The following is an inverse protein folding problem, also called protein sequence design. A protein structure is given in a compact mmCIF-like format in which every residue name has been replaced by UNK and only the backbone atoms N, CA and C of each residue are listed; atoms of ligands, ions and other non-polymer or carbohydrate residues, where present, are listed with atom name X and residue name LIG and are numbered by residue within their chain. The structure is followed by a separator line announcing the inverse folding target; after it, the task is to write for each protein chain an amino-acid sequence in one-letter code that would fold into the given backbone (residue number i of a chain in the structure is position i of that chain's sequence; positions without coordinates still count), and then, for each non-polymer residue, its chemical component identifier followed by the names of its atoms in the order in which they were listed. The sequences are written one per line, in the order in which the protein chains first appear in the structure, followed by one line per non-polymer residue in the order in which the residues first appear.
data_IF_926593711824
#
_entry.id   IF_926593711824
#
_cell.length_a   1.000
_cell.length_b   1.000
_cell.length_c   1.000
_cell.angle_alpha   90.00
_cell.angle_beta   90.00
_cell.angle_gamma   90.00
#
_symmetry.space_group_name_H-M   'P 1'
#
loop_
_entity.id
_entity.type
_entity.pdbx_description
1 polymer ?
#
# COMPACT_ATOMS: atom_id res chain seq x y z
N UNK A 1 31.56 -48.00 42.27
CA UNK A 1 31.32 -47.77 43.50
C UNK A 1 30.23 -48.07 43.38
N UNK A 2 30.03 -49.59 43.28
CA UNK A 2 29.22 -50.38 44.62
C UNK A 2 28.10 -50.04 45.65
N UNK A 3 27.04 -50.39 46.08
CA UNK A 3 26.74 -51.53 46.30
C UNK A 3 25.08 -51.69 46.12
N UNK A 4 24.68 -52.96 45.59
CA UNK A 4 24.01 -53.95 46.33
C UNK A 4 23.04 -53.80 47.52
N UNK A 5 21.96 -54.67 47.23
CA UNK A 5 21.55 -55.54 48.38
C UNK A 5 19.89 -55.83 48.58
N UNK A 6 19.73 -56.24 47.71
CA UNK A 6 18.98 -58.15 47.87
C UNK A 6 18.40 -58.23 49.09
N UNK A 7 17.12 -59.01 49.23
CA UNK A 7 16.46 -59.81 49.97
C UNK A 7 15.39 -59.90 50.64
N UNK A 8 14.33 -60.95 51.02
CA UNK A 8 13.81 -61.98 50.51
C UNK A 8 12.55 -62.00 50.87
N UNK A 9 11.46 -62.97 50.23
CA UNK A 9 10.84 -63.69 50.31
C UNK A 9 9.91 -64.41 51.48
N UNK A 10 9.07 -64.60 51.78
CA UNK A 10 8.23 -66.35 52.06
C UNK A 10 6.53 -65.79 52.46
N UNK A 11 5.79 -66.42 51.42
CA UNK A 11 5.04 -67.84 51.68
C UNK A 11 4.14 -67.52 53.10
N UNK A 12 2.97 -67.63 52.60
CA UNK A 12 2.01 -69.04 52.38
C UNK A 12 0.25 -68.82 52.03
N UNK A 13 -0.41 -69.59 51.61
CA UNK A 13 -1.38 -69.90 51.31
C UNK A 13 -2.37 -70.15 52.61
N UNK A 14 -3.81 -70.53 52.51
CA UNK A 14 -4.96 -69.98 51.61
C UNK A 14 -5.98 -69.99 52.21
N UNK A 15 -7.18 -69.23 51.93
CA UNK A 15 -8.85 -69.42 51.94
C UNK A 15 -9.77 -69.30 50.88
N UNK A 16 -9.92 -70.19 50.36
CA UNK A 16 -11.03 -70.04 49.06
C UNK A 16 -12.29 -69.34 50.29
N UNK A 17 -12.85 -68.94 49.36
CA UNK A 17 -14.57 -68.48 49.53
C UNK A 17 -15.29 -67.94 48.45
N UNK A 18 -16.07 -68.81 47.68
CA UNK A 18 -16.77 -68.39 46.42
C UNK A 18 -18.04 -67.78 47.43
N UNK A 19 -18.19 -66.47 45.92
CA UNK A 19 -19.43 -66.16 45.93
C UNK A 19 -19.93 -65.15 44.88
N UNK A 20 -20.64 -65.96 44.20
CA UNK A 20 -21.69 -64.98 43.39
C UNK A 20 -21.61 -64.10 42.21
N UNK A 21 -21.89 -64.70 40.90
CA UNK A 21 -22.07 -63.95 39.87
C UNK A 21 -22.71 -63.06 40.49
N UNK A 22 -22.60 -61.42 39.68
CA UNK A 22 -23.34 -60.26 39.45
C UNK A 22 -22.94 -59.72 38.36
N UNK A 23 -23.60 -60.17 37.30
CA UNK A 23 -23.40 -59.54 35.76
C UNK A 23 -24.22 -58.25 35.99
N UNK A 24 -23.39 -57.10 36.44
CA UNK A 24 -23.97 -55.94 36.16
C UNK A 24 -23.77 -55.43 34.60
N UNK A 25 -25.17 -55.44 34.16
CA UNK A 25 -24.66 -54.69 32.50
C UNK A 25 -24.75 -53.30 32.72
N UNK A 26 -23.57 -52.65 32.96
CA UNK A 26 -23.44 -51.55 32.58
C UNK A 26 -23.93 -51.19 31.19
N UNK A 27 -24.88 -49.77 31.05
CA UNK A 27 -25.52 -49.36 29.53
C UNK A 27 -24.16 -48.93 29.31
N UNK A 28 -23.58 -49.45 28.37
CA UNK A 28 -23.07 -48.87 27.16
C UNK A 28 -23.07 -47.26 27.01
N UNK A 29 -23.40 -46.49 27.59
CA UNK A 29 -23.49 -45.20 26.96
C UNK A 29 -23.03 -45.06 26.06
N UNK A 30 -23.77 -44.98 24.45
CA UNK A 30 -23.21 -44.34 23.26
C UNK A 30 -22.96 -42.83 23.65
N UNK A 31 -21.78 -42.39 23.36
CA UNK A 31 -21.33 -41.49 23.44
C UNK A 31 -21.98 -40.78 22.22
N UNK A 32 -22.76 -39.99 22.24
CA UNK A 32 -23.73 -39.41 21.16
C UNK A 32 -22.45 -39.17 20.69
N UNK A 33 -22.28 -39.16 19.07
CA UNK A 33 -21.56 -39.04 17.98
C UNK A 33 -22.07 -37.81 17.12
N UNK A 34 -22.23 -36.43 17.85
CA UNK A 34 -22.44 -35.34 17.42
C UNK A 34 -21.32 -34.87 16.88
N UNK A 35 -20.50 -35.08 16.93
CA UNK A 35 -19.43 -34.35 15.84
C UNK A 35 -20.17 -34.36 14.26
N UNK A 36 -19.56 -32.92 13.74
CA UNK A 36 -20.37 -32.63 12.86
C UNK A 36 -19.72 -33.94 11.70
N UNK A 37 -20.95 -34.27 10.95
CA UNK A 37 -20.24 -34.96 9.86
C UNK A 37 -20.40 -33.97 8.77
N UNK A 38 -19.17 -34.33 7.65
CA UNK A 38 -19.15 -33.66 6.63
C UNK A 38 -17.48 -33.51 6.33
N UNK A 39 -17.17 -33.30 5.43
CA UNK A 39 -15.26 -32.70 5.06
C UNK A 39 -14.84 -31.45 5.68
N UNK A 40 -13.87 -31.37 6.13
CA UNK A 40 -13.55 -30.41 7.19
C UNK A 40 -13.28 -29.12 5.92
N UNK A 41 -13.51 -27.89 6.26
CA UNK A 41 -14.20 -26.75 5.87
C UNK A 41 -13.47 -25.52 6.45
N UNK A 42 -12.28 -24.93 5.77
CA UNK A 42 -11.75 -23.62 6.76
C UNK A 42 -12.25 -22.73 6.76
N UNK A 43 -13.31 -22.22 7.70
CA UNK A 43 -14.06 -20.87 7.83
C UNK A 43 -13.10 -19.84 8.59
N UNK A 44 -13.98 -18.29 8.78
CA UNK A 44 -13.84 -17.25 9.69
C UNK A 44 -14.93 -16.87 10.07
N UNK A 45 -14.47 -16.27 10.65
CA UNK A 45 -15.72 -14.79 11.39
C UNK A 45 -15.59 -13.71 10.89
N UNK A 46 -16.80 -13.38 9.81
CA UNK A 46 -17.09 -12.19 9.12
C UNK A 46 -16.63 -10.53 10.22
N UNK A 47 -15.94 -9.88 10.04
CA UNK A 47 -16.06 -9.01 11.23
C UNK A 47 -15.69 -7.45 9.92
N UNK A 48 -16.12 -6.39 10.79
CA UNK A 48 -16.00 -5.44 9.87
C UNK A 48 -14.83 -4.66 10.14
N UNK A 49 -14.30 -4.25 9.00
CA UNK A 49 -13.01 -3.67 8.57
C UNK A 49 -13.59 -2.26 7.48
N UNK A 50 -12.17 -1.51 6.96
CA UNK A 50 -12.62 -0.15 6.84
C UNK A 50 -11.26 -0.23 5.90
N UNK A 51 -11.73 -0.04 4.58
CA UNK A 51 -11.46 0.00 2.76
C UNK A 51 -10.71 1.48 2.66
N UNK A 52 -10.31 1.31 1.75
CA UNK A 52 -10.07 2.90 1.39
C UNK A 52 -9.82 2.72 -0.12
N UNK A 53 -10.53 3.58 -0.80
CA UNK A 53 -11.53 3.63 -2.16
C UNK A 53 -10.10 4.54 -2.45
N UNK A 54 -9.39 4.06 -3.53
CA UNK A 54 -7.64 4.56 -3.55
C UNK A 54 -7.69 4.73 -5.40
N UNK A 55 -7.44 5.83 -5.76
CA UNK A 55 -6.90 5.92 -7.29
C UNK A 55 -5.34 5.77 -7.13
N UNK A 56 -4.87 5.48 -8.62
CA UNK A 56 -3.55 5.52 -8.56
C UNK A 56 -3.23 6.46 -10.04
N UNK A 57 -2.43 6.70 -9.56
CA UNK A 57 -1.84 7.70 -10.86
C UNK A 57 -0.17 7.57 -10.81
N UNK A 58 0.00 7.10 -12.13
CA UNK A 58 1.35 6.95 -12.44
C UNK A 58 2.20 8.41 -13.42
N UNK A 59 3.29 8.42 -13.26
CA UNK A 59 4.03 9.71 -13.56
C UNK A 59 5.41 10.25 -13.61
N UNK A 60 6.17 10.83 -13.37
CA UNK A 60 7.06 11.89 -13.26
C UNK A 60 6.96 13.03 -12.11
N UNK A 61 8.28 12.79 -11.25
CA UNK A 61 8.57 14.21 -10.70
C UNK A 61 9.04 15.33 -11.30
N UNK A 62 8.41 16.59 -10.83
CA UNK A 62 8.44 17.79 -11.71
C UNK A 62 8.83 18.68 -10.50
N UNK A 63 9.93 19.81 -10.67
CA UNK A 63 9.99 20.85 -9.76
C UNK A 63 8.26 21.27 -9.88
N UNK A 64 8.03 22.08 -8.83
CA UNK A 64 6.78 22.88 -9.08
C UNK A 64 7.33 24.23 -9.64
N UNK A 65 8.22 24.88 -8.78
CA UNK A 65 8.80 25.75 -9.68
C UNK A 65 10.00 26.08 -9.65
N UNK A 66 10.68 26.54 -10.62
CA UNK A 66 12.06 26.40 -11.34
C UNK A 66 12.38 27.95 -12.21
N UNK A 67 13.24 27.86 -10.74
CA UNK A 67 13.88 29.35 -11.60
C UNK A 67 15.25 28.98 -12.24
N UNK A 68 14.98 29.59 -13.56
CA UNK A 68 15.82 30.12 -13.85
C UNK A 68 17.01 31.17 -14.20
N UNK A 69 18.21 31.20 -13.86
CA UNK A 69 19.60 32.51 -13.41
C UNK A 69 20.10 32.57 -14.94
N UNK A 70 19.77 33.97 -15.06
CA UNK A 70 20.91 34.34 -16.62
C UNK A 70 21.02 35.66 -16.04
N UNK A 71 22.20 35.88 -17.02
CA UNK A 71 22.91 37.24 -16.38
C UNK A 71 21.85 38.23 -17.22
N UNK A 72 22.26 39.45 -16.90
CA UNK A 72 21.00 40.79 -17.12
C UNK A 72 21.42 41.16 -18.57
N UNK A 73 22.44 41.00 -18.91
CA UNK A 73 23.53 41.42 -19.75
C UNK A 73 24.12 41.27 -20.73
N UNK A 74 24.32 41.09 -22.26
CA UNK A 74 25.10 40.60 -22.77
C UNK A 74 26.22 40.55 -23.02
N UNK A 75 26.89 39.97 -23.78
CA UNK A 75 28.34 40.10 -24.03
C UNK A 75 29.66 39.62 -22.52
N UNK A 76 28.89 38.69 -21.51
CA UNK A 76 30.10 38.33 -20.36
C UNK A 76 30.15 37.47 -20.51
N UNK A 77 31.27 36.97 -19.67
CA UNK A 77 32.36 35.66 -20.01
C UNK A 77 32.75 35.10 -18.50
N UNK A 78 32.19 33.98 -18.28
CA UNK A 78 31.88 32.84 -16.72
C UNK A 78 33.70 33.13 -16.81
N UNK A 79 33.82 33.66 -14.90
CA UNK A 79 35.17 33.74 -14.77
C UNK A 79 35.38 32.94 -13.62
N UNK A 80 34.30 32.81 -12.77
CA UNK A 80 34.56 31.61 -11.82
C UNK A 80 32.82 31.04 -11.44
N UNK A 81 33.00 29.81 -11.30
CA UNK A 81 31.84 29.15 -10.72
C UNK A 81 32.01 28.82 -9.30
N UNK A 82 30.86 28.99 -8.29
CA UNK A 82 30.92 29.21 -7.21
C UNK A 82 29.99 27.85 -6.67
N UNK A 83 29.10 27.16 -7.07
CA UNK A 83 28.37 26.38 -7.14
C UNK A 83 27.89 25.69 -8.06
N UNK A 84 27.23 24.31 -8.15
CA UNK A 84 27.32 23.43 -9.15
C UNK A 84 26.08 23.02 -8.55
N UNK A 85 25.25 21.91 -9.57
CA UNK A 85 24.50 20.93 -10.04
C UNK A 85 24.41 19.99 -8.60
N UNK A 86 23.55 20.20 -8.05
CA UNK A 86 22.83 19.31 -6.57
C UNK A 86 23.43 20.30 -5.39
N UNK A 87 23.98 20.88 -5.18
CA UNK A 87 23.83 22.61 -4.13
C UNK A 87 22.95 23.12 -3.33
N UNK A 88 22.71 22.60 -2.54
CA UNK A 88 21.69 23.30 -1.67
C UNK A 88 22.05 24.77 -1.40
N UNK A 89 21.69 26.01 -2.13
CA UNK A 89 21.61 26.93 -1.79
C UNK A 89 20.46 28.23 -1.16
N UNK A 90 20.79 29.27 -0.58
CA UNK A 90 19.89 30.43 0.00
C UNK A 90 19.97 31.76 -1.15
N UNK A 91 18.89 32.25 -1.10
CA UNK A 91 18.81 33.81 -1.61
C UNK A 91 19.84 34.30 -1.51
N UNK A 92 19.67 34.99 -2.38
CA UNK A 92 21.36 36.10 -2.57
C UNK A 92 22.71 35.50 -2.48
N UNK A 93 22.33 34.33 -2.33
CA UNK A 93 23.68 33.63 -2.53
C UNK A 93 24.70 33.66 -3.96
N UNK A 94 26.04 33.92 -4.33
CA UNK A 94 26.21 34.44 -5.19
C UNK A 94 27.02 32.93 -5.57
N UNK A 95 26.71 32.53 -7.25
CA UNK A 95 26.48 31.29 -7.73
C UNK A 95 27.64 31.40 -8.85
N UNK A 96 28.03 32.55 -9.09
CA UNK A 96 29.33 32.89 -10.65
C UNK A 96 29.30 33.87 -10.15
N UNK A 97 30.90 34.43 -11.07
CA UNK A 97 31.36 35.50 -11.25
C UNK A 97 31.15 35.69 -12.87
N UNK A 98 31.09 36.93 -13.79
CA UNK A 98 31.30 37.06 -14.78
C UNK A 98 32.04 38.14 -15.20
N UNK A 99 33.08 38.14 -15.93
CA UNK A 99 34.03 39.16 -16.84
C UNK A 99 32.95 40.45 -17.57
N UNK A 100 33.09 41.61 -17.00
CA UNK A 100 32.31 42.43 -17.97
C UNK A 100 33.25 43.02 -19.14
N UNK A 101 32.91 43.21 -20.65
CA UNK A 101 33.74 43.63 -21.96
C UNK A 101 34.61 45.21 -21.46
N UNK A 102 33.78 45.91 -20.68
CA UNK A 102 34.53 47.01 -20.46
C UNK A 102 35.31 46.63 -19.36
N UNK A 103 35.41 45.52 -18.96
CA UNK A 103 36.22 45.77 -17.49
C UNK A 103 35.60 45.51 -16.22
N UNK A 104 36.16 45.03 -15.10
CA UNK A 104 35.25 44.70 -13.89
C UNK A 104 34.73 42.77 -13.90
N UNK A 105 33.74 43.17 -12.53
CA UNK A 105 32.88 41.68 -12.68
C UNK A 105 31.36 42.26 -12.05
N UNK A 106 30.65 40.80 -12.48
CA UNK A 106 29.37 40.78 -12.19
C UNK A 106 29.33 40.07 -11.39
N UNK A 107 28.63 40.06 -10.41
CA UNK A 107 28.17 38.73 -9.70
C UNK A 107 27.06 37.87 -9.58
N UNK A 108 26.66 36.56 -10.64
CA UNK A 108 25.36 36.14 -10.72
C UNK A 108 25.07 35.33 -9.08
N UNK A 109 23.51 36.22 -8.39
CA UNK A 109 23.24 35.51 -7.35
C UNK A 109 21.88 34.79 -7.60
N UNK A 110 21.76 34.12 -6.36
CA UNK A 110 20.60 32.87 -6.53
C UNK A 110 19.47 34.02 -6.02
N UNK A 111 18.45 33.72 -6.91
CA UNK A 111 17.10 34.60 -6.72
C UNK A 111 15.76 34.70 -5.36
N UNK A 112 16.36 32.80 -5.13
CA UNK A 112 15.29 32.12 -4.54
C UNK A 112 16.28 31.03 -4.01
N UNK A 113 16.03 30.58 -2.59
CA UNK A 113 16.29 29.76 -1.76
C UNK A 113 16.31 28.25 -2.68
N UNK A 114 17.00 27.21 -2.82
CA UNK A 114 16.57 25.56 -3.14
C UNK A 114 17.86 25.21 -3.52
N UNK A 115 17.30 23.85 -4.20
CA UNK A 115 18.26 23.23 -5.36
C UNK A 115 19.22 23.15 -6.53
N UNK A 116 20.10 23.44 -6.63
CA UNK A 116 20.51 23.35 -7.84
C UNK A 116 19.92 22.51 -9.03
N UNK A 117 18.95 22.29 -9.62
CA UNK A 117 18.75 21.24 -10.82
C UNK A 117 19.90 20.91 -11.98
N UNK A 118 20.03 21.94 -12.44
CA UNK A 118 21.24 22.00 -13.63
C UNK A 118 22.17 23.25 -13.89
N UNK A 119 23.44 23.20 -13.99
CA UNK A 119 24.25 24.29 -14.62
C UNK A 119 24.85 24.06 -15.62
N UNK A 120 24.52 25.38 -16.64
CA UNK A 120 25.75 25.28 -17.87
C UNK A 120 26.92 25.69 -17.80
N UNK A 121 26.73 26.39 -16.30
CA UNK A 121 27.99 27.81 -16.21
C UNK A 121 29.32 26.76 -16.28
N UNK A 122 29.98 27.37 -17.29
CA UNK A 122 32.00 27.11 -17.66
C UNK A 122 32.53 27.86 -17.79
N UNK A 123 33.98 28.06 -17.04
CA UNK A 123 34.39 29.12 -17.15
C UNK A 123 35.20 29.33 -18.26
N UNK A 124 35.29 30.38 -18.90
CA UNK A 124 35.91 30.75 -20.44
C UNK A 124 34.40 31.03 -20.93
N UNK A 125 33.27 30.43 -21.04
CA UNK A 125 32.25 30.24 -21.69
C UNK A 125 31.70 31.72 -22.10
N UNK A 126 30.63 31.95 -22.88
CA UNK A 126 29.79 33.57 -22.97
C UNK A 126 28.59 33.20 -22.34
N UNK A 127 28.43 34.17 -21.47
CA UNK A 127 26.92 34.08 -21.30
C UNK A 127 25.80 35.81 -21.41
N UNK A 128 24.83 35.17 -21.39
CA UNK A 128 23.80 36.26 -21.79
C UNK A 128 22.34 35.89 -21.84
N UNK A 129 21.94 37.37 -21.38
CA UNK A 129 20.23 37.60 -21.36
C UNK A 129 19.26 36.25 -21.76
N UNK A 130 19.60 36.33 -23.01
CA UNK A 130 18.56 35.59 -24.16
C UNK A 130 19.68 34.17 -24.67
N UNK A 131 20.52 33.85 -23.68
CA UNK A 131 20.89 32.41 -23.88
C UNK A 131 20.62 31.29 -23.12
N UNK A 132 20.77 30.58 -23.01
CA UNK A 132 20.70 29.19 -21.96
C UNK A 132 21.34 29.95 -20.53
N UNK A 133 20.10 29.49 -19.75
CA UNK A 133 20.31 29.91 -18.15
C UNK A 133 21.53 29.16 -17.68
N UNK A 134 22.29 29.95 -16.69
CA UNK A 134 23.73 29.58 -16.36
C UNK A 134 23.21 28.39 -15.12
N UNK A 135 22.18 28.48 -14.30
CA UNK A 135 21.69 27.76 -13.33
C UNK A 135 20.15 27.41 -13.79
N UNK A 136 19.79 26.54 -13.00
CA UNK A 136 18.36 26.43 -12.74
C UNK A 136 18.10 25.56 -11.43
N UNK A 137 17.37 26.44 -10.96
CA UNK A 137 16.64 26.25 -9.56
C UNK A 137 15.45 25.70 -8.94
N UNK A 138 15.43 24.25 -8.40
CA UNK A 138 14.19 24.19 -7.77
C UNK A 138 13.69 24.76 -6.50
N UNK A 139 12.96 25.79 -6.48
CA UNK A 139 12.68 26.70 -5.20
C UNK A 139 11.89 25.59 -4.39
N UNK A 140 12.54 26.32 -2.86
CA UNK A 140 11.62 25.64 -1.74
C UNK A 140 11.67 24.22 -1.95
N UNK A 141 12.45 23.74 -2.25
CA UNK A 141 12.50 21.69 -2.38
C UNK A 141 11.44 21.64 -2.62
N UNK A 142 10.04 21.62 -3.09
CA UNK A 142 8.83 21.79 -3.68
C UNK A 142 8.74 21.17 -5.29
N UNK A 143 7.92 19.92 -5.09
CA UNK A 143 7.99 19.28 -6.60
C UNK A 143 6.25 18.66 -6.40
N UNK A 144 6.14 18.37 -7.46
CA UNK A 144 5.31 17.47 -7.95
C UNK A 144 5.30 16.40 -8.67
N UNK A 145 4.34 15.21 -8.00
CA UNK A 145 4.28 14.01 -9.61
C UNK A 145 3.65 14.64 -10.11
N UNK A 146 4.16 14.64 -11.58
CA UNK A 146 2.50 15.03 -12.78
C UNK A 146 2.37 13.20 -13.51
N UNK A 147 0.95 13.12 -12.47
CA UNK A 147 -0.02 11.41 -12.85
C UNK A 147 -0.66 11.29 -14.01
N UNK A 148 -0.80 10.49 -14.41
CA UNK A 148 -1.57 9.94 -15.83
C UNK A 148 -2.61 9.39 -14.70
N UNK A 149 -4.19 9.42 -14.72
CA UNK A 149 -4.91 8.63 -14.32
C UNK A 149 -6.30 8.20 -15.21
N UNK A 150 -7.05 7.29 -15.26
CA UNK A 150 -8.34 7.02 -16.00
C UNK A 150 -9.34 8.20 -16.47
N UNK A 151 -9.72 8.37 -16.97
CA UNK A 151 -10.88 9.32 -17.30
C UNK A 151 -12.15 8.61 -16.32
N UNK A 152 -12.38 7.64 -16.17
CA UNK A 152 -13.32 7.29 -15.33
C UNK A 152 -12.83 7.86 -13.62
N UNK A 153 -11.14 7.68 -13.27
CA UNK A 153 -10.91 7.66 -11.58
C UNK A 153 -10.85 9.18 -11.75
N UNK A 154 -10.92 10.11 -12.36
CA UNK A 154 -11.22 11.80 -12.52
C UNK A 154 -11.79 12.28 -11.93
N UNK A 155 -13.12 11.84 -12.15
CA UNK A 155 -13.74 12.15 -11.61
C UNK A 155 -14.17 11.87 -9.86
N UNK A 156 -13.30 10.75 -9.83
CA UNK A 156 -13.32 11.03 -7.85
C UNK A 156 -12.21 11.61 -7.12
N UNK A 157 -11.40 12.12 -8.23
CA UNK A 157 -10.36 13.16 -7.64
C UNK A 157 -11.14 14.26 -7.12
N UNK A 158 -10.66 14.92 -6.04
CA UNK A 158 -10.92 16.45 -5.89
C UNK A 158 -8.89 16.60 -4.79
N UNK A 159 -8.95 18.24 -5.16
CA UNK A 159 -8.10 19.28 -4.94
C UNK A 159 -7.72 18.58 -2.88
N UNK A 160 -6.52 18.91 -2.54
CA UNK A 160 -6.42 18.45 -0.94
C UNK A 160 -6.79 17.09 -0.31
N UNK A 161 -6.77 16.20 -1.57
CA UNK A 161 -6.94 14.39 -1.05
C UNK A 161 -5.56 14.35 -0.53
N UNK A 162 -5.61 13.11 0.18
CA UNK A 162 -4.17 12.66 0.76
C UNK A 162 -3.44 12.07 -0.18
N UNK A 163 -2.88 11.81 -0.69
CA UNK A 163 -2.13 10.59 -1.23
C UNK A 163 -0.78 10.33 -0.74
N UNK A 164 -0.16 8.63 -1.16
CA UNK A 164 1.55 8.38 -0.82
C UNK A 164 1.92 8.52 -2.34
N UNK A 165 3.34 8.78 -2.12
CA UNK A 165 3.83 8.88 -3.58
C UNK A 165 5.02 7.84 -3.17
N UNK A 166 4.75 7.22 -4.01
CA UNK A 166 6.14 6.02 -4.05
C UNK A 166 7.29 6.62 -5.35
N UNK A 167 8.69 6.89 -5.19
CA UNK A 167 9.40 6.90 -6.13
C UNK A 167 10.31 6.26 -5.79
N UNK A 168 10.64 6.18 -7.32
CA UNK A 168 12.19 5.05 -7.60
C UNK A 168 13.08 5.64 -6.63
N UNK A 169 14.12 4.77 -5.59
CA UNK A 169 15.41 5.35 -5.22
C UNK A 169 14.90 6.29 -3.95
N UNK A 170 13.96 6.86 -4.09
CA UNK A 170 13.44 7.22 -2.86
C UNK A 170 12.40 6.77 -1.72
N UNK A 171 12.02 5.79 -2.09
CA UNK A 171 10.56 5.78 -0.93
C UNK A 171 9.36 5.97 -1.24
N UNK A 172 8.24 5.79 -0.08
CA UNK A 172 7.33 6.34 0.43
C UNK A 172 7.24 7.84 0.64
N UNK A 173 6.54 8.35 0.20
CA UNK A 173 6.45 10.16 1.22
C UNK A 173 5.36 10.61 0.78
N UNK A 174 4.82 11.13 1.71
CA UNK A 174 3.11 11.87 2.02
C UNK A 174 3.02 13.04 0.88
N UNK A 175 1.86 13.11 0.36
CA UNK A 175 1.69 14.13 -0.97
C UNK A 175 -0.19 14.49 -0.90
N UNK A 176 -0.12 15.40 -1.38
CA UNK A 176 -1.58 15.55 -1.24
C UNK A 176 -1.55 16.19 -3.11
N UNK A 177 -2.98 15.83 -3.07
CA UNK A 177 -3.81 16.54 -4.84
C UNK A 177 -3.61 17.91 -4.55
N UNK A 178 -2.87 19.06 -5.60
CA UNK A 178 -2.77 20.14 -5.58
C UNK A 178 -3.65 20.72 -6.84
N UNK A 179 -3.68 20.28 -7.80
CA UNK A 179 -4.22 20.83 -8.70
C UNK A 179 -4.80 19.24 -9.84
N UNK A 180 -5.50 19.48 -10.43
CA UNK A 180 -6.34 18.17 -11.46
C UNK A 180 -6.26 19.02 -12.87
N UNK A 181 -5.90 18.11 -14.08
CA UNK A 181 -5.71 19.01 -14.83
C UNK A 181 -7.47 19.10 -15.54
N UNK A 182 -7.73 19.79 -16.44
CA UNK A 182 -8.81 20.22 -17.26
C UNK A 182 -8.85 19.85 -18.69
N UNK A 183 -8.03 19.26 -18.69
CA UNK A 183 -7.75 18.05 -19.89
C UNK A 183 -7.29 17.17 -20.19
N UNK A 184 -7.83 16.03 -21.23
CA UNK A 184 -7.43 14.83 -21.28
C UNK A 184 -6.61 14.50 -22.39
N UNK A 185 -5.22 14.12 -22.10
CA UNK A 185 -4.23 13.85 -23.11
C UNK A 185 -4.86 13.19 -24.29
N UNK A 186 -4.38 13.59 -24.99
CA UNK A 186 -5.32 13.10 -26.61
C UNK A 186 -5.03 11.62 -27.16
N UNK A 187 -3.69 11.30 -26.68
CA UNK A 187 -3.34 9.91 -27.41
C UNK A 187 -3.74 8.92 -26.43
N UNK A 188 -3.92 9.04 -25.50
CA UNK A 188 -3.95 7.78 -24.29
C UNK A 188 -4.88 7.96 -23.71
N UNK A 189 -6.18 9.12 -23.40
CA UNK A 189 -7.37 9.26 -23.34
C UNK A 189 -7.51 8.87 -21.66
N UNK A 190 -5.94 9.77 -20.76
CA UNK A 190 -6.12 10.23 -19.28
C UNK A 190 -5.75 11.57 -19.23
N UNK A 191 -6.48 11.36 -17.88
CA UNK A 191 -6.24 12.94 -17.41
C UNK A 191 -4.98 12.87 -16.42
N UNK A 192 -4.52 14.41 -16.26
CA UNK A 192 -3.38 14.93 -15.85
C UNK A 192 -3.71 15.26 -14.37
N UNK A 193 -2.90 14.65 -13.18
CA UNK A 193 -3.37 14.95 -12.21
C UNK A 193 -1.83 15.84 -11.48
N UNK A 194 -1.78 16.55 -10.67
CA UNK A 194 -0.34 16.78 -9.98
C UNK A 194 -0.67 16.59 -8.30
N UNK A 195 0.19 16.09 -7.71
CA UNK A 195 0.43 15.48 -6.77
C UNK A 195 1.19 16.06 -6.26
N UNK A 196 1.46 17.57 -5.22
CA UNK A 196 2.50 17.96 -4.25
C UNK A 196 2.57 17.61 -3.87
N UNK A 197 4.07 17.27 -3.22
CA UNK A 197 5.23 16.78 -2.41
C UNK A 197 5.99 18.11 -1.58
N UNK A 198 6.25 17.83 -0.49
CA UNK A 198 7.18 18.97 -0.18
C UNK A 198 8.10 17.64 0.95
N UNK A 199 9.70 17.82 0.69
CA UNK A 199 10.02 16.93 1.22
C UNK A 199 11.17 17.60 1.40
N UNK A 200 12.56 17.03 2.41
CA UNK A 200 14.24 17.66 2.92
C UNK A 200 14.77 16.90 1.94
N UNK A 201 14.11 15.87 1.14
CA UNK A 201 15.32 14.91 0.77
C UNK A 201 15.37 15.48 -1.06
N UNK A 202 16.39 15.17 -1.20
CA UNK A 202 16.75 15.28 -2.79
C UNK A 202 15.85 14.22 -3.43
N UNK A 203 14.88 15.00 -4.49
CA UNK A 203 14.63 13.88 -4.97
C UNK A 203 14.94 14.32 -6.92
N UNK A 204 14.97 12.91 -7.45
CA UNK A 204 15.94 13.50 -8.75
C UNK A 204 14.55 13.82 -9.77
N UNK A 205 14.67 15.16 -10.51
CA UNK A 205 13.80 14.99 -11.50
C UNK A 205 13.48 14.20 -12.64
N UNK A 206 12.63 14.61 -13.61
CA UNK A 206 11.93 12.94 -14.11
C UNK A 206 12.12 11.88 -13.85
N UNK A 207 12.40 11.99 -12.62
CA UNK A 207 12.53 10.34 -11.83
C UNK A 207 11.05 9.68 -11.73
N UNK A 208 10.75 8.30 -12.46
CA UNK A 208 9.19 8.15 -12.15
C UNK A 208 8.75 7.73 -10.70
N UNK A 209 7.52 7.97 -10.68
CA UNK A 209 6.58 7.66 -9.33
C UNK A 209 5.10 7.34 -9.62
N UNK A 210 4.35 6.97 -8.39
CA UNK A 210 3.24 6.47 -8.48
C UNK A 210 2.61 6.90 -7.21
N UNK A 211 1.60 7.88 -7.30
CA UNK A 211 0.95 8.22 -6.18
C UNK A 211 -0.06 7.01 -5.72
N UNK A 212 -0.81 7.02 -4.70
CA UNK A 212 -1.68 6.31 -4.29
C UNK A 212 -3.00 7.28 -3.26
N UNK A 213 -3.54 7.77 -4.56
CA UNK A 213 -4.26 9.02 -4.27
C UNK A 213 -5.71 8.38 -3.17
N UNK A 214 -6.07 8.45 -1.77
CA UNK A 214 -6.99 8.18 -0.83
C UNK A 214 -8.78 9.17 -1.44
N UNK A 215 -9.36 8.38 -2.09
CA UNK A 215 -10.47 9.50 -2.56
C UNK A 215 -11.82 9.47 -2.08
N UNK A 216 -11.60 7.80 -1.26
CA UNK A 216 -12.65 7.51 -0.17
C UNK A 216 -12.41 6.40 1.10
N UNK A 217 -13.42 6.23 2.06
CA UNK A 217 -13.32 5.53 3.32
C UNK A 217 -14.88 4.23 3.24
N UNK A 218 -14.80 3.08 3.13
CA UNK A 218 -15.85 2.55 3.24
C UNK A 218 -15.57 1.22 4.86
N UNK A 219 -16.38 1.24 5.34
CA UNK A 219 -16.48 0.20 6.97
C UNK A 219 -17.45 -0.61 6.90
N UNK A 220 -17.51 -1.90 6.28
CA UNK A 220 -18.37 -3.06 6.37
C UNK A 220 -17.73 -4.17 6.95
N UNK A 221 -18.68 -5.20 6.37
CA UNK A 221 -18.18 -6.46 6.44
C UNK A 221 -16.82 -6.72 5.29
N UNK A 222 -16.09 -7.62 6.35
CA UNK A 222 -14.72 -7.87 5.54
C UNK A 222 -14.81 -9.30 5.27
N UNK A 223 -14.70 -9.97 3.90
CA UNK A 223 -14.63 -11.39 4.22
C UNK A 223 -13.12 -11.76 2.80
N UNK A 224 -12.58 -13.05 3.14
CA UNK A 224 -11.41 -13.39 2.18
C UNK A 224 -11.84 -12.83 0.97
N UNK A 225 -10.96 -12.77 -0.14
CA UNK A 225 -11.32 -12.53 -1.63
C UNK A 225 -11.67 -14.07 -2.30
N UNK A 226 -10.74 -14.62 -1.53
CA UNK A 226 -10.76 -16.34 -2.50
C UNK A 226 -11.97 -17.12 -1.62
N UNK A 227 -12.99 -16.25 -0.59
CA UNK A 227 -14.19 -16.86 -0.31
C UNK A 227 -15.30 -16.70 -0.77
N UNK A 228 -14.79 -15.77 -2.05
CA UNK A 228 -15.86 -15.11 -3.06
C UNK A 228 -15.94 -16.02 -3.90
N UNK A 229 -17.47 -16.27 -5.04
CA UNK A 229 -17.63 -16.75 -5.87
C UNK A 229 -18.40 -16.11 -6.85
N UNK A 230 -18.24 -16.08 -7.99
CA UNK A 230 -18.58 -15.22 -9.03
C UNK A 230 -19.27 -16.29 -9.81
N UNK A 231 -20.50 -16.25 -10.05
CA UNK A 231 -21.47 -16.75 -11.32
C UNK A 231 -22.37 -16.50 -11.95
N UNK A 232 -23.06 -16.67 -12.98
CA UNK A 232 -23.64 -16.01 -13.68
C UNK A 232 -24.80 -15.38 -13.11
N UNK A 233 -25.45 -16.34 -12.08
CA UNK A 233 -26.36 -15.62 -11.54
C UNK A 233 -26.55 -14.74 -10.26
N UNK A 234 -25.09 -14.29 -10.46
CA UNK A 234 -24.68 -13.16 -9.66
C UNK A 234 -22.90 -13.61 -8.80
N UNK A 235 -22.65 -12.79 -7.75
CA UNK A 235 -22.04 -12.83 -6.79
C UNK A 235 -22.39 -13.49 -5.76
N UNK A 236 -21.34 -14.33 -4.92
CA UNK A 236 -22.35 -15.04 -3.71
C UNK A 236 -20.98 -15.65 -2.77
N UNK A 237 -21.30 -15.66 -2.10
CA UNK A 237 -20.71 -16.24 -0.69
C UNK A 237 -20.93 -17.53 0.59
N UNK A 238 -20.15 -18.65 0.99
CA UNK A 238 -21.17 -19.38 1.20
C UNK A 238 -20.63 -19.22 3.01
N UNK A 239 -21.56 -19.22 3.50
CA UNK A 239 -21.64 -19.08 4.89
C UNK A 239 -22.02 -20.62 6.11
N UNK A 240 -21.74 -21.19 7.26
CA UNK A 240 -22.05 -21.94 7.40
C UNK A 240 -23.11 -21.57 8.77
N UNK A 241 -23.90 -22.03 8.52
CA UNK A 241 -25.21 -22.63 9.88
C UNK A 241 -25.64 -23.83 10.40
N UNK A 242 -25.36 -24.14 11.87
CA UNK A 242 -25.80 -25.54 12.18
C UNK A 242 -25.12 -26.70 11.69
N UNK A 243 -23.74 -26.29 10.87
CA UNK A 243 -22.47 -27.35 10.42
C UNK A 243 -23.29 -27.49 9.00
N UNK A 244 -24.24 -26.62 8.20
CA UNK A 244 -24.36 -26.90 7.07
C UNK A 244 -24.02 -25.71 6.20
N UNK A 245 -23.80 -25.75 4.93
CA UNK A 245 -23.11 -24.84 3.93
C UNK A 245 -24.80 -23.80 3.63
N UNK A 246 -24.70 -22.69 3.75
CA UNK A 246 -26.03 -22.00 3.24
C UNK A 246 -25.16 -20.65 2.39
N UNK A 247 -26.01 -20.84 1.02
CA UNK A 247 -25.23 -19.60 0.00
C UNK A 247 -25.81 -18.32 -0.10
N UNK A 248 -25.23 -17.44 -0.01
CA UNK A 248 -25.83 -15.92 0.34
C UNK A 248 -24.99 -15.18 -1.20
N UNK A 249 -26.08 -14.75 -1.43
CA UNK A 249 -25.87 -13.40 -2.87
C UNK A 249 -25.80 -12.38 -1.92
N UNK A 250 -24.49 -11.89 -2.66
CA UNK A 250 -23.51 -10.90 -1.86
C UNK A 250 -23.97 -9.71 -3.07
N UNK A 251 -23.69 -8.29 -2.27
CA UNK A 251 -23.18 -6.71 -2.89
C UNK A 251 -21.48 -7.12 -2.26
N UNK A 252 -20.76 -6.84 -3.84
CA UNK A 252 -19.64 -6.43 -3.04
C UNK A 252 -19.20 -5.19 -3.19
N UNK A 253 -18.17 -4.47 -3.04
CA UNK A 253 -17.74 -3.22 -2.62
C UNK A 253 -15.98 -2.95 -2.60
N UNK A 254 -15.43 -2.32 -2.01
CA UNK A 254 -14.25 -2.10 -2.54
C UNK A 254 -13.12 -3.22 -1.74
N UNK A 255 -11.91 -3.98 -2.41
CA UNK A 255 -11.10 -4.74 -2.19
C UNK A 255 -9.81 -4.08 -1.75
N UNK A 256 -9.24 -4.49 -0.46
CA UNK A 256 -7.95 -4.49 0.33
C UNK A 256 -7.51 -5.32 1.13
N UNK A 257 -6.21 -5.57 0.70
CA UNK A 257 -5.23 -6.42 2.23
C UNK A 257 -5.70 -8.17 1.82
N UNK A 258 -5.81 -8.27 0.46
CA UNK A 258 -6.76 -9.79 0.22
C UNK A 258 -7.74 -9.85 0.73
N UNK A 259 -9.11 -9.03 1.13
CA UNK A 259 -9.86 -9.10 2.20
C UNK A 259 -10.87 -8.03 0.70
N UNK A 260 -12.18 -8.34 0.76
CA UNK A 260 -13.66 -7.97 -0.31
C UNK A 260 -14.58 -7.07 0.70
N UNK A 261 -14.77 -6.15 0.88
CA UNK A 261 -16.20 -5.64 1.51
C UNK A 261 -17.22 -6.48 1.06
N UNK A 262 -18.17 -6.50 1.41
CA UNK A 262 -19.28 -7.14 1.55
C UNK A 262 -20.39 -5.82 1.78
N UNK A 263 -21.45 -5.40 0.90
CA UNK A 263 -22.30 -4.12 1.93
C UNK A 263 -23.11 -4.79 2.18
N UNK A 264 -24.08 -5.97 1.05
CA UNK A 264 -25.25 -6.74 1.22
C UNK A 264 -25.15 -8.12 1.52
N UNK A 265 -25.92 -8.66 2.38
CA UNK A 265 -25.95 -10.52 2.61
C UNK A 265 -25.39 -11.14 3.41
N UNK A 266 -24.07 -10.66 4.26
CA UNK A 266 -23.30 -11.00 5.24
C UNK A 266 -23.63 -10.11 6.16
N UNK A 267 -23.79 -10.35 7.72
CA UNK A 267 -23.87 -10.35 8.99
C UNK A 267 -22.00 -10.07 9.22
N UNK A 268 -21.63 -9.13 10.30
CA UNK A 268 -20.89 -9.20 11.12
C UNK A 268 -21.38 -10.68 11.73
N UNK A 269 -19.97 -11.65 12.17
CA UNK A 269 -20.29 -12.78 13.12
C UNK A 269 -20.54 -14.04 11.88
N UNK A 270 -21.03 -13.77 11.30
CA UNK A 270 -21.36 -14.86 9.98
C UNK A 270 -20.16 -15.85 10.29
N UNK A 271 -19.97 -17.01 9.98
CA UNK A 271 -19.37 -18.02 9.77
C UNK A 271 -18.86 -18.26 8.04
N UNK A 272 -17.73 -17.35 7.55
CA UNK A 272 -17.65 -17.72 6.15
C UNK A 272 -16.87 -18.80 5.54
N UNK A 273 -16.88 -19.13 4.92
CA UNK A 273 -15.94 -20.26 4.28
C UNK A 273 -14.66 -19.34 3.19
N UNK A 274 -13.79 -19.48 4.14
CA UNK A 274 -12.50 -18.77 3.92
C UNK A 274 -11.70 -18.95 2.55
N UNK A 275 -12.27 -20.64 1.67
CA UNK A 275 -11.38 -20.92 0.45
C UNK A 275 -12.82 -21.17 -0.10
N UNK A 276 -13.64 -20.68 -0.55
CA UNK A 276 -14.74 -21.25 -1.61
C UNK A 276 -14.00 -22.52 -2.84
N UNK A 277 -14.56 -23.43 -2.46
CA UNK A 277 -14.16 -24.93 -2.83
C UNK A 277 -15.09 -25.21 -3.89
N UNK A 278 -14.99 -25.61 -5.58
CA UNK A 278 -16.15 -26.13 -6.08
C UNK A 278 -16.72 -27.29 -5.69
N UNK A 279 -16.47 -27.89 -4.77
CA UNK A 279 -17.53 -28.65 -4.74
C UNK A 279 -18.38 -28.44 -3.01
N UNK A 280 -18.66 -27.51 -2.56
CA UNK A 280 -19.67 -27.31 -1.79
C UNK A 280 -20.69 -27.07 -2.19
N UNK A 281 -21.78 -27.80 -2.04
CA UNK A 281 -23.38 -27.41 -2.49
C UNK A 281 -24.40 -26.87 -1.49
N UNK A 282 -25.13 -26.14 -1.55
CA UNK A 282 -26.39 -25.90 -0.78
C UNK A 282 -27.00 -26.77 0.43
N UNK A 283 -27.09 -26.88 1.70
CA UNK A 283 -27.04 -27.57 2.22
C UNK A 283 -25.99 -29.08 2.89
N UNK A 284 -24.58 -28.82 2.31
CA UNK A 284 -24.09 -29.67 2.18
C UNK A 284 -23.73 -29.59 3.97
N UNK A 285 -23.34 -30.76 4.94
CA UNK A 285 -23.07 -31.03 5.96
C UNK A 285 -21.38 -30.83 5.96
N UNK A 286 -21.36 -29.73 6.96
CA UNK A 286 -19.56 -30.11 7.03
C UNK A 286 -19.15 -29.39 8.53
N UNK A 287 -17.52 -29.80 8.62
CA UNK A 287 -16.87 -29.76 10.04
C UNK A 287 -16.75 -28.05 9.98
N UNK A 288 -16.80 -27.04 10.53
CA UNK A 288 -15.73 -25.99 9.67
C UNK A 288 -14.53 -25.90 11.39
N UNK A 289 -14.13 -25.89 10.78
CA UNK A 289 -12.06 -25.59 10.87
C UNK A 289 -11.88 -24.19 11.27
N UNK A 290 -12.04 -23.14 11.94
CA UNK A 290 -11.42 -22.09 12.26
C UNK A 290 -10.16 -21.78 11.68
N UNK A 291 -9.77 -20.57 10.67
CA UNK A 291 -8.46 -20.65 10.09
C UNK A 291 -8.00 -19.81 11.40
N UNK A 292 -6.80 -20.32 11.70
CA UNK A 292 -5.95 -19.61 12.22
C UNK A 292 -5.42 -18.32 11.99
N UNK A 293 -5.20 -17.10 12.32
CA UNK A 293 -5.05 -15.68 11.87
C UNK A 293 -3.79 -15.87 11.69
N UNK A 294 -3.96 -16.00 10.55
CA UNK A 294 -2.03 -16.15 9.78
C UNK A 294 -1.35 -14.39 10.06
N UNK A 295 0.00 -14.63 11.07
CA UNK A 295 0.32 -13.83 11.23
C UNK A 295 0.82 -13.07 10.08
N UNK A 296 0.49 -11.50 10.15
CA UNK A 296 0.91 -10.91 9.04
C UNK A 296 2.61 -10.68 9.02
#
# INVERSE_FOLDING_TARGET
MRHFSRISSKTLFPVAVATALGLGLLPLRAADDDAPKGPAVTVLKASKSCFSDIVEASGTIVAREESSVRPERPGLKVTEVLAEAGDTITAGQVLARLALPEGGTLQVTAPVAGLISASTAQIGTPASARGEALFSIVARSEYDLVGLVSTTDVKKLAVNQQATVRIAGAGDIEGKVRKIGATVEPNIQQGVVYVGISTPRRLLLNSSGRALIKTGQSCNVAVPLTGVQYSPAGTVVQIIRRNRVETKRVEIGLMSGGNIEIRDGVNEGDIVVARAGALLREGDPVRPVMASAAAK
#
